data_IF_773818509306
#
_entry.id   IF_773818509306
#
_cell.length_a   1.000
_cell.length_b   1.000
_cell.length_c   1.000
_cell.angle_alpha   90.00
_cell.angle_beta   90.00
_cell.angle_gamma   90.00
#
_symmetry.space_group_name_H-M   'P 1'
#
loop_
_entity.id
_entity.type
_entity.pdbx_description
1 polymer ?
#
# COMPACT_ATOMS: atom_id res chain seq x y z
N UNK A 1 14.49 20.75 -26.28
CA UNK A 1 13.45 21.83 -25.23
C UNK A 1 12.75 20.66 -25.18
N UNK A 2 12.37 20.17 -23.76
CA UNK A 2 11.10 19.17 -23.78
C UNK A 2 9.80 20.32 -23.84
N UNK A 3 8.92 19.22 -24.45
CA UNK A 3 7.56 20.06 -24.43
C UNK A 3 6.88 20.15 -23.20
N UNK A 4 5.78 20.97 -22.80
CA UNK A 4 4.88 21.08 -21.86
C UNK A 4 4.11 19.88 -21.61
N UNK A 5 4.01 19.05 -22.85
CA UNK A 5 2.75 17.78 -22.70
C UNK A 5 3.71 16.86 -22.74
N UNK A 6 4.92 16.32 -22.52
CA UNK A 6 5.56 15.43 -21.87
C UNK A 6 6.09 16.20 -20.52
N UNK A 7 6.27 16.93 -19.93
CA UNK A 7 6.87 17.38 -18.19
C UNK A 7 5.38 16.86 -17.92
N UNK A 8 3.82 17.60 -18.49
CA UNK A 8 2.78 17.49 -17.84
C UNK A 8 2.79 15.60 -17.96
N UNK A 9 3.28 14.91 -18.54
CA UNK A 9 2.89 13.33 -18.76
C UNK A 9 3.88 12.87 -17.47
N UNK A 10 4.91 13.10 -17.36
CA UNK A 10 6.11 12.76 -16.20
C UNK A 10 5.47 13.55 -15.06
N UNK A 11 5.02 14.60 -14.62
CA UNK A 11 4.54 14.95 -13.26
C UNK A 11 3.15 14.24 -13.15
N UNK A 12 2.17 13.89 -13.83
CA UNK A 12 1.27 12.82 -13.55
C UNK A 12 1.70 11.19 -13.38
N UNK A 13 2.75 10.91 -14.29
CA UNK A 13 3.48 9.48 -13.58
C UNK A 13 3.90 9.47 -12.46
N UNK A 14 4.57 10.43 -11.85
CA UNK A 14 5.31 10.57 -10.49
C UNK A 14 4.37 10.60 -9.55
N UNK A 15 3.36 11.87 -9.56
CA UNK A 15 2.15 11.64 -8.81
C UNK A 15 2.01 10.44 -8.49
N UNK A 16 1.01 9.39 -9.52
CA UNK A 16 0.66 7.76 -9.52
C UNK A 16 1.75 7.27 -8.96
N UNK A 17 3.07 7.14 -8.71
CA UNK A 17 3.85 6.55 -8.45
C UNK A 17 4.28 7.05 -6.67
N UNK A 18 4.00 8.10 -6.75
CA UNK A 18 3.87 8.83 -5.37
C UNK A 18 2.89 8.19 -4.29
N UNK A 19 1.99 8.34 -4.60
CA UNK A 19 0.09 7.81 -4.01
C UNK A 19 0.44 5.93 -4.09
N UNK A 20 0.42 5.61 -4.91
CA UNK A 20 0.79 4.51 -4.91
C UNK A 20 2.07 3.43 -3.55
N UNK A 21 3.46 4.50 -3.79
CA UNK A 21 4.41 4.36 -2.40
C UNK A 21 3.66 4.78 -1.02
N UNK A 22 3.12 5.67 -1.29
CA UNK A 22 2.44 6.10 0.33
C UNK A 22 1.24 5.19 0.85
N UNK A 23 0.19 4.34 -0.35
CA UNK A 23 -0.40 3.46 0.51
C UNK A 23 0.10 1.85 0.77
N UNK A 24 1.38 2.00 0.14
CA UNK A 24 1.95 0.15 0.65
C UNK A 24 3.00 1.01 1.62
N UNK A 25 3.55 2.14 1.90
CA UNK A 25 4.25 2.21 3.10
C UNK A 25 3.57 2.31 4.25
N UNK A 26 2.65 3.01 4.54
CA UNK A 26 1.49 2.19 5.68
C UNK A 26 0.64 1.36 5.69
N UNK A 27 0.74 0.45 4.58
CA UNK A 27 0.09 -1.02 4.81
C UNK A 27 1.38 -1.79 5.02
N UNK A 28 2.24 -1.58 5.26
CA UNK A 28 3.75 -2.00 5.80
C UNK A 28 3.82 -1.87 6.81
N UNK A 29 3.33 -0.70 7.63
CA UNK A 29 3.72 -0.26 8.48
C UNK A 29 2.59 -0.88 9.75
N UNK A 30 1.47 -0.79 9.26
CA UNK A 30 0.36 -1.99 9.83
C UNK A 30 0.51 -3.19 10.17
N UNK A 31 1.36 -3.69 8.99
CA UNK A 31 1.82 -5.29 8.85
C UNK A 31 3.27 -5.32 10.14
N UNK A 32 4.23 -4.33 10.18
CA UNK A 32 4.80 -4.35 11.21
C UNK A 32 4.31 -4.55 12.33
N UNK A 33 3.52 -3.26 12.47
CA UNK A 33 2.60 -3.19 13.99
C UNK A 33 2.06 -4.13 14.72
N UNK A 34 1.72 -4.77 13.60
CA UNK A 34 0.56 -6.22 14.23
C UNK A 34 1.56 -6.97 14.61
N UNK A 35 2.55 -7.41 13.92
CA UNK A 35 3.97 -8.63 14.20
C UNK A 35 4.64 -7.83 16.07
N UNK A 36 4.89 -6.81 15.58
CA UNK A 36 5.56 -6.51 17.03
C UNK A 36 4.73 -6.45 18.47
N UNK A 37 3.90 -5.97 18.30
CA UNK A 37 2.93 -5.83 19.79
C UNK A 37 2.63 -7.64 20.04
N UNK A 38 2.15 -8.43 19.14
CA UNK A 38 1.54 -9.97 19.30
C UNK A 38 2.55 -10.90 19.68
N UNK A 39 4.01 -10.98 19.19
CA UNK A 39 4.85 -11.77 19.40
C UNK A 39 4.72 -12.77 18.37
N UNK A 40 3.55 -13.18 18.12
CA UNK A 40 3.13 -13.73 17.29
C UNK A 40 2.11 -13.54 16.06
N UNK A 41 1.68 -13.04 15.46
CA UNK A 41 0.44 -13.13 14.35
C UNK A 41 -0.26 -13.81 13.53
N UNK A 42 -1.45 -14.52 13.53
CA UNK A 42 -1.46 -15.59 12.41
C UNK A 42 -1.76 -14.61 11.27
N UNK A 43 -1.58 -15.36 10.02
CA UNK A 43 -1.34 -14.74 9.01
C UNK A 43 -2.89 -13.94 9.21
N UNK A 44 -4.19 -14.99 8.79
CA UNK A 44 -5.30 -14.56 9.26
C UNK A 44 -5.89 -12.99 9.71
N UNK A 45 -5.08 -12.79 10.99
CA UNK A 45 -5.68 -10.98 11.70
C UNK A 45 -4.53 -10.43 10.72
N UNK A 46 -3.48 -10.85 9.99
CA UNK A 46 -2.65 -9.95 9.72
C UNK A 46 -3.81 -9.51 7.99
N UNK A 47 -3.91 -10.58 7.34
CA UNK A 47 -5.13 -10.31 6.19
C UNK A 47 -6.07 -9.75 6.40
N UNK A 48 -6.84 -9.78 8.05
CA UNK A 48 -8.09 -8.89 8.33
C UNK A 48 -7.56 -7.14 8.10
N UNK A 49 -6.36 -6.89 8.96
CA UNK A 49 -6.33 -5.80 9.31
C UNK A 49 -5.50 -4.57 7.73
N UNK A 50 -4.82 -5.64 7.08
CA UNK A 50 -5.09 -4.53 5.66
C UNK A 50 -6.37 -4.85 4.89
N UNK A 51 -7.10 -5.69 4.75
CA UNK A 51 -8.54 -5.56 4.32
C UNK A 51 -9.50 -4.41 4.80
N UNK A 52 -8.99 -3.91 6.55
CA UNK A 52 -10.03 -3.09 7.18
C UNK A 52 -9.68 -2.27 7.21
N UNK A 53 -8.10 -2.01 6.72
CA UNK A 53 -7.41 -0.32 6.82
C UNK A 53 -7.98 0.65 6.24
N UNK A 54 -8.21 1.62 6.83
CA UNK A 54 -8.82 2.76 6.58
C UNK A 54 -7.65 4.24 6.09
N UNK A 55 -7.93 4.87 4.98
CA UNK A 55 -6.69 6.07 4.84
C UNK A 55 -7.80 6.81 4.83
N UNK A 56 -6.92 7.83 5.12
CA UNK A 56 -7.42 9.38 5.59
C UNK A 56 -6.39 10.01 4.38
N UNK A 57 -7.03 10.05 2.47
CA UNK A 57 -6.07 10.14 1.60
C UNK A 57 -7.17 10.58 0.91
N UNK A 58 -8.08 11.44 0.80
CA UNK A 58 -9.09 12.13 -0.40
C UNK A 58 -8.37 12.17 -1.44
N UNK A 59 -7.01 12.37 -1.89
CA UNK A 59 -6.98 13.09 -2.81
C UNK A 59 -6.54 11.72 -3.91
N UNK A 60 -5.94 10.49 -3.12
CA UNK A 60 -6.23 9.13 -3.60
C UNK A 60 -7.12 8.12 -4.24
N UNK A 61 -6.67 8.24 -5.51
CA UNK A 61 -8.14 7.35 -6.15
C UNK A 61 -8.35 6.04 -5.31
N UNK A 62 -9.23 5.84 -4.68
CA UNK A 62 -9.67 4.67 -4.68
C UNK A 62 -9.14 3.06 -4.93
N UNK A 63 -8.98 3.39 -6.26
CA UNK A 63 -8.70 1.76 -7.54
C UNK A 63 -6.81 1.97 -7.24
N UNK A 64 -6.30 3.21 -6.54
CA UNK A 64 -4.70 3.00 -6.10
C UNK A 64 -5.04 1.85 -4.74
N UNK A 65 -5.64 1.95 -3.55
CA UNK A 65 -5.95 1.91 -2.54
C UNK A 65 -6.05 0.60 -2.56
N UNK A 66 -7.22 -0.44 -3.53
CA UNK A 66 -7.31 -1.28 -3.48
C UNK A 66 -6.24 -2.45 -4.62
N UNK A 67 -5.69 -1.61 -4.96
CA UNK A 67 -4.33 -2.33 -5.87
C UNK A 67 -4.04 -3.06 -4.90
N UNK A 68 -3.08 -1.45 -4.10
CA UNK A 68 -1.64 -1.60 -3.23
C UNK A 68 -2.38 -2.41 -1.99
N UNK A 69 -3.32 -3.04 -1.58
CA UNK A 69 -3.52 -4.00 -0.38
C UNK A 69 -4.02 -5.17 -0.96
N UNK A 70 -3.95 -5.55 -2.39
CA UNK A 70 -3.84 -6.99 -3.25
C UNK A 70 -2.44 -7.15 -3.38
N UNK A 71 -1.38 -6.17 -3.60
CA UNK A 71 -0.26 -7.05 -3.64
C UNK A 71 0.78 -7.04 -2.68
N UNK A 72 -0.05 -6.14 -1.23
CA UNK A 72 0.61 -6.51 0.33
C UNK A 72 -0.10 -8.03 0.49
N UNK A 73 -1.05 -8.21 0.02
CA UNK A 73 -1.96 -9.40 0.94
C UNK A 73 -1.33 -10.71 -0.09
N UNK A 74 -0.91 -10.27 -1.56
CA UNK A 74 -0.16 -11.52 -2.74
C UNK A 74 1.41 -11.46 -2.02
N UNK A 75 2.41 -10.35 -1.18
CA UNK A 75 3.08 -10.23 -0.68
C UNK A 75 3.08 -11.42 0.79
N UNK A 76 2.29 -11.29 1.42
CA UNK A 76 2.02 -12.32 3.18
C UNK A 76 2.27 -13.44 2.83
N UNK A 77 1.77 -13.53 1.23
CA UNK A 77 1.52 -15.67 0.31
C UNK A 77 2.86 -16.28 0.67
N UNK A 78 3.86 -14.94 0.46
CA UNK A 78 4.98 -15.58 0.16
C UNK A 78 5.99 -15.63 1.39
N UNK A 79 5.88 -15.00 2.49
CA UNK A 79 6.37 -15.24 3.71
C UNK A 79 6.10 -16.63 5.05
N UNK A 80 6.89 -17.09 5.69
CA UNK A 80 6.30 -18.05 6.47
C UNK A 80 5.91 -17.35 7.91
N UNK A 81 4.71 -16.97 7.98
CA UNK A 81 4.34 -16.09 9.40
C UNK A 81 3.79 -17.53 9.85
N UNK A 82 3.78 -17.40 11.47
CA UNK A 82 3.39 -18.70 12.45
C UNK A 82 2.28 -18.87 13.12
#
# INVERSE_FOLDING_TARGET
MVSRIELAKEVEQVQGKLNHLLIRSELTLYVLSAIIETGAVKREGVEELIREAKFNAPEINEAIIQKEKEIVLSGLKKVTIS
#
